data_IF_091573335589
#
_entry.id   IF_091573335589
#
_cell.length_a   1.000
_cell.length_b   1.000
_cell.length_c   1.000
_cell.angle_alpha   90.00
_cell.angle_beta   90.00
_cell.angle_gamma   90.00
#
_symmetry.space_group_name_H-M   'P 1'
#
loop_
_entity.id
_entity.type
_entity.pdbx_description
1 polymer ?
#
# COMPACT_ATOMS: atom_id res chain seq x y z
N UNK A 1 30.31 -43.44 -31.77
CA UNK A 1 29.28 -44.69 -31.79
C UNK A 1 29.49 -45.23 -30.15
N UNK A 2 28.56 -45.57 -29.43
CA UNK A 2 28.57 -46.54 -28.53
C UNK A 2 28.95 -47.86 -28.75
N UNK A 3 30.01 -48.51 -28.04
CA UNK A 3 30.44 -49.87 -28.25
C UNK A 3 29.32 -50.74 -28.00
N UNK A 4 28.44 -50.27 -27.73
CA UNK A 4 27.24 -51.45 -28.06
C UNK A 4 26.12 -51.40 -29.18
N UNK A 5 26.09 -49.60 -29.77
CA UNK A 5 25.50 -49.09 -31.00
C UNK A 5 26.53 -50.57 -31.80
N UNK A 6 27.58 -50.12 -32.26
CA UNK A 6 28.70 -51.28 -33.24
C UNK A 6 28.17 -52.43 -33.30
N UNK A 7 28.05 -53.31 -32.00
CA UNK A 7 27.69 -54.16 -31.85
C UNK A 7 26.32 -54.82 -32.42
N UNK A 8 25.56 -54.18 -31.81
CA UNK A 8 24.04 -54.60 -32.49
C UNK A 8 23.71 -54.11 -34.58
N UNK A 9 24.55 -53.27 -34.56
CA UNK A 9 24.95 -53.26 -35.93
C UNK A 9 25.09 -54.67 -36.57
N UNK A 10 26.53 -54.89 -36.06
CA UNK A 10 27.08 -56.19 -36.65
C UNK A 10 26.22 -57.39 -36.45
N UNK A 11 25.18 -57.52 -35.60
CA UNK A 11 24.24 -58.22 -35.41
C UNK A 11 23.03 -58.00 -36.71
N UNK A 12 22.36 -57.26 -36.46
CA UNK A 12 22.00 -56.94 -37.74
C UNK A 12 22.75 -57.45 -39.46
N UNK A 13 23.82 -56.95 -39.75
CA UNK A 13 24.32 -57.80 -40.15
C UNK A 13 24.59 -59.04 -40.90
N UNK A 14 24.60 -59.67 -39.06
CA UNK A 14 24.93 -60.79 -39.20
C UNK A 14 23.60 -61.91 -39.84
N UNK A 15 22.30 -60.93 -39.09
CA UNK A 15 20.57 -61.31 -39.43
C UNK A 15 20.45 -60.96 -40.81
N UNK A 16 20.99 -60.58 -41.45
CA UNK A 16 20.81 -60.17 -42.90
C UNK A 16 21.09 -61.58 -43.78
N UNK A 17 22.37 -61.99 -43.13
CA UNK A 17 23.40 -62.65 -44.46
C UNK A 17 22.76 -64.46 -43.80
N UNK A 18 22.03 -64.90 -42.65
CA UNK A 18 21.55 -65.77 -42.10
C UNK A 18 19.87 -65.78 -42.02
N UNK A 19 18.77 -65.61 -42.98
CA UNK A 19 17.56 -65.40 -43.02
C UNK A 19 17.31 -66.53 -42.39
N UNK A 20 17.24 -68.00 -42.65
CA UNK A 20 17.32 -69.22 -42.20
C UNK A 20 17.62 -69.10 -40.98
N UNK A 21 18.12 -69.05 -39.71
CA UNK A 21 18.00 -68.90 -38.36
C UNK A 21 16.84 -68.26 -37.73
N UNK A 22 16.07 -68.90 -37.42
CA UNK A 22 14.87 -68.48 -36.33
C UNK A 22 15.09 -67.96 -35.39
N UNK A 23 16.11 -68.63 -34.86
CA UNK A 23 16.62 -67.73 -33.05
C UNK A 23 17.63 -66.70 -33.64
N UNK A 24 18.06 -66.45 -34.42
CA UNK A 24 18.84 -64.81 -34.62
C UNK A 24 17.93 -63.87 -35.19
N UNK A 25 17.19 -64.17 -35.82
CA UNK A 25 15.96 -63.28 -36.16
C UNK A 25 14.93 -62.91 -34.86
N UNK A 26 14.46 -63.90 -34.54
CA UNK A 26 13.84 -63.22 -32.85
C UNK A 26 14.63 -62.48 -32.02
N UNK A 27 16.22 -62.94 -32.10
CA UNK A 27 17.13 -62.11 -31.32
C UNK A 27 17.02 -60.42 -31.74
N UNK A 28 16.80 -60.63 -33.20
CA UNK A 28 17.02 -58.97 -33.73
C UNK A 28 15.41 -58.57 -33.18
N UNK A 29 14.44 -59.12 -33.36
CA UNK A 29 13.17 -58.79 -33.40
C UNK A 29 13.04 -58.02 -31.65
N UNK A 30 13.62 -58.61 -30.74
CA UNK A 30 13.48 -58.39 -29.31
C UNK A 30 14.33 -56.98 -29.26
N UNK A 31 15.79 -57.22 -29.65
CA UNK A 31 16.31 -55.92 -29.80
C UNK A 31 16.27 -54.77 -30.06
N UNK A 32 15.00 -54.86 -31.43
CA UNK A 32 14.53 -53.56 -32.01
C UNK A 32 13.14 -53.15 -31.19
N UNK A 33 12.77 -54.05 -30.82
CA UNK A 33 11.72 -53.64 -29.46
C UNK A 33 12.21 -52.53 -28.60
N UNK A 34 13.29 -54.04 -27.87
CA UNK A 34 14.07 -52.95 -26.59
C UNK A 34 14.80 -51.86 -26.91
N UNK A 35 15.01 -51.71 -28.16
CA UNK A 35 15.69 -50.38 -28.28
C UNK A 35 14.80 -48.77 -28.55
N UNK A 36 13.48 -49.45 -29.17
CA UNK A 36 12.42 -48.41 -29.19
C UNK A 36 11.62 -48.15 -27.96
N UNK A 37 11.14 -49.25 -26.85
CA UNK A 37 11.05 -49.16 -25.42
C UNK A 37 12.10 -47.97 -24.67
N UNK A 38 13.41 -48.33 -24.70
CA UNK A 38 14.28 -47.62 -24.12
C UNK A 38 14.24 -45.72 -25.03
N UNK A 39 14.00 -45.89 -26.14
CA UNK A 39 13.80 -44.24 -27.21
C UNK A 39 12.84 -43.64 -26.13
N UNK A 40 11.48 -44.45 -25.83
CA UNK A 40 9.82 -43.88 -25.44
C UNK A 40 10.73 -43.95 -23.82
N UNK A 41 11.07 -44.35 -23.31
CA UNK A 41 11.13 -44.41 -21.88
C UNK A 41 12.14 -43.10 -21.43
N UNK A 42 13.46 -42.64 -22.85
CA UNK A 42 13.73 -41.67 -22.25
C UNK A 42 13.25 -39.96 -22.86
N UNK A 43 12.40 -40.01 -24.04
CA UNK A 43 11.62 -39.10 -24.32
C UNK A 43 10.48 -39.01 -22.91
N UNK A 44 9.60 -40.14 -22.26
CA UNK A 44 9.02 -39.91 -21.39
C UNK A 44 9.85 -39.05 -19.98
N UNK A 45 11.03 -39.72 -20.27
CA UNK A 45 11.54 -39.21 -19.08
C UNK A 45 12.11 -37.85 -19.00
N UNK A 46 12.34 -37.46 -20.09
CA UNK A 46 12.93 -35.46 -20.54
C UNK A 46 11.74 -35.17 -20.42
N UNK A 47 10.48 -35.50 -20.96
CA UNK A 47 9.04 -34.82 -20.97
C UNK A 47 8.97 -34.57 -19.44
N UNK A 48 9.06 -35.93 -18.35
CA UNK A 48 8.43 -35.86 -16.89
C UNK A 48 9.65 -34.69 -16.41
N UNK A 49 10.60 -34.57 -16.53
CA UNK A 49 11.67 -33.57 -16.25
C UNK A 49 11.73 -32.37 -16.03
N UNK A 50 10.68 -31.69 -17.33
CA UNK A 50 10.29 -31.03 -18.09
C UNK A 50 8.93 -30.32 -17.31
N UNK A 51 8.30 -31.30 -17.34
CA UNK A 51 6.83 -30.37 -16.89
C UNK A 51 7.01 -29.99 -15.07
N UNK A 52 8.18 -31.14 -14.36
CA UNK A 52 8.26 -31.38 -12.69
C UNK A 52 8.85 -29.97 -12.46
N UNK A 53 9.89 -29.17 -14.04
CA UNK A 53 10.60 -28.12 -13.80
C UNK A 53 9.56 -27.00 -13.70
N UNK A 54 8.75 -26.98 -15.08
CA UNK A 54 7.38 -25.98 -14.95
C UNK A 54 6.66 -25.82 -14.07
N UNK A 55 6.26 -26.90 -13.51
CA UNK A 55 5.43 -26.92 -12.01
C UNK A 55 5.96 -26.12 -11.04
N UNK A 56 7.35 -26.84 -10.92
CA UNK A 56 8.12 -25.91 -9.48
C UNK A 56 7.71 -24.48 -9.92
N UNK A 57 8.48 -23.91 -11.22
CA UNK A 57 8.05 -22.75 -11.14
C UNK A 57 7.23 -21.63 -11.54
N UNK A 58 6.04 -22.31 -11.64
CA UNK A 58 4.33 -21.97 -11.49
C UNK A 58 4.24 -21.69 -9.97
N UNK A 59 4.77 -23.08 -9.29
CA UNK A 59 4.31 -22.99 -7.64
C UNK A 59 4.97 -21.66 -6.84
N UNK A 60 6.19 -21.45 -7.42
CA UNK A 60 7.53 -20.32 -6.90
C UNK A 60 6.61 -19.10 -7.15
N UNK A 61 6.02 -18.69 -8.59
CA UNK A 61 5.22 -17.63 -8.90
C UNK A 61 3.82 -17.25 -8.41
N UNK A 62 3.21 -18.68 -7.73
CA UNK A 62 2.12 -18.48 -7.30
C UNK A 62 1.90 -18.31 -5.63
N UNK A 63 3.51 -18.60 -5.42
CA UNK A 63 3.80 -18.02 -3.97
C UNK A 63 3.85 -17.03 -3.48
N UNK A 64 4.52 -15.64 -4.55
CA UNK A 64 5.30 -14.97 -4.42
C UNK A 64 4.08 -14.06 -4.73
N UNK A 65 3.17 -14.39 -5.80
CA UNK A 65 1.80 -13.65 -5.83
C UNK A 65 0.96 -13.67 -4.75
N UNK A 66 0.91 -14.80 -3.99
CA UNK A 66 0.04 -14.95 -3.33
C UNK A 66 0.36 -14.34 -1.65
N UNK A 67 1.82 -14.02 -1.55
CA UNK A 67 2.32 -13.06 -0.22
C UNK A 67 1.99 -11.84 -0.55
N UNK A 68 2.71 -11.35 -2.27
CA UNK A 68 2.16 -10.24 -2.42
C UNK A 68 0.56 -9.71 -2.01
N UNK A 69 -0.25 -10.38 -2.38
CA UNK A 69 -1.90 -10.09 -1.90
C UNK A 69 -2.11 -10.36 -0.82
N UNK A 70 -1.77 -10.77 0.00
CA UNK A 70 -1.65 -10.89 1.74
C UNK A 70 -1.29 -9.97 2.22
N UNK A 71 -0.14 -9.13 1.90
CA UNK A 71 0.52 -7.94 2.49
C UNK A 71 -0.70 -6.62 1.68
N UNK A 72 -0.88 -6.89 0.65
CA UNK A 72 -1.82 -5.59 0.19
C UNK A 72 -3.16 -5.76 0.85
N UNK A 73 -3.71 -6.74 1.33
CA UNK A 73 -4.96 -7.06 2.01
C UNK A 73 -4.66 -6.59 3.77
N UNK A 74 -3.88 -6.89 4.17
CA UNK A 74 -3.11 -6.56 5.43
C UNK A 74 -3.06 -4.93 5.33
N UNK A 75 -2.49 -4.13 4.06
CA UNK A 75 -2.51 -2.86 4.31
C UNK A 75 -3.79 -1.98 3.94
N UNK A 76 -4.94 -2.52 3.09
CA UNK A 76 -6.02 -1.89 2.95
C UNK A 76 -6.53 -2.55 4.11
N UNK A 77 -6.66 -3.63 5.39
CA UNK A 77 -7.43 -3.52 6.08
C UNK A 77 -6.91 -2.37 7.41
N UNK A 78 -5.71 -1.91 7.36
CA UNK A 78 -5.28 -1.14 8.05
C UNK A 78 -5.83 0.32 7.88
N UNK A 79 -6.26 0.73 6.60
CA UNK A 79 -6.29 2.18 6.26
C UNK A 79 -8.28 1.97 6.19
N UNK A 80 -8.75 0.87 6.44
CA UNK A 80 -10.01 0.67 6.60
C UNK A 80 -10.60 0.53 8.24
N UNK A 81 -9.97 0.20 8.96
CA UNK A 81 -9.52 0.36 10.09
C UNK A 81 -9.72 1.80 10.59
N UNK A 82 -8.42 2.50 9.92
CA UNK A 82 -8.46 3.91 10.48
C UNK A 82 -9.22 4.84 9.52
N UNK A 83 -9.82 4.69 8.19
CA UNK A 83 -10.89 5.25 8.23
C UNK A 83 -12.48 5.55 9.35
N UNK A 84 -12.63 4.09 9.71
CA UNK A 84 -13.54 3.88 10.42
C UNK A 84 -13.23 4.87 11.67
N UNK A 85 -11.93 4.92 12.23
CA UNK A 85 -11.71 5.70 13.52
C UNK A 85 -12.04 6.88 13.49
N UNK A 86 -11.75 7.77 12.09
CA UNK A 86 -11.85 8.64 11.68
C UNK A 86 -13.23 9.48 11.75
N UNK A 87 -14.40 8.63 10.75
CA UNK A 87 -15.47 8.52 10.65
C UNK A 87 -16.12 8.48 11.71
N UNK A 88 -15.98 7.84 12.77
CA UNK A 88 -16.92 7.73 14.08
C UNK A 88 -15.99 8.99 14.90
N UNK A 89 -14.98 9.49 15.07
CA UNK A 89 -14.55 10.69 15.24
C UNK A 89 -15.46 12.06 14.82
N UNK A 90 -15.36 12.07 13.41
CA UNK A 90 -15.94 13.33 12.79
C UNK A 90 -17.84 13.01 12.99
N UNK A 91 -18.14 11.79 12.97
CA UNK A 91 -20.21 11.58 13.69
C UNK A 91 -19.80 12.22 15.18
N UNK A 92 -19.36 11.38 15.76
CA UNK A 92 -18.82 12.73 17.13
C UNK A 92 -18.78 14.14 17.11
N UNK A 93 -17.57 14.59 16.58
CA UNK A 93 -17.77 16.72 16.51
C UNK A 93 -18.88 16.83 15.76
N UNK A 94 -19.39 16.35 14.93
CA UNK A 94 -20.86 16.39 14.34
C UNK A 94 -22.02 16.78 15.07
N UNK A 95 -21.89 15.43 15.80
CA UNK A 95 -23.20 15.35 16.94
C UNK A 95 -22.87 16.60 18.10
N UNK A 96 -21.62 16.87 18.14
CA UNK A 96 -21.38 17.85 19.70
C UNK A 96 -21.81 19.57 18.91
N UNK A 97 -21.26 19.72 17.85
CA UNK A 97 -21.48 20.97 16.99
C UNK A 97 -23.00 21.44 16.76
N UNK A 98 -23.69 20.03 16.52
CA UNK A 98 -25.57 19.63 16.42
C UNK A 98 -25.87 20.61 17.79
N UNK A 99 -25.83 19.78 18.91
CA UNK A 99 -25.80 19.83 20.40
C UNK A 99 -25.40 21.47 21.30
N UNK A 100 -24.40 21.81 20.48
CA UNK A 100 -24.22 23.18 20.85
C UNK A 100 -25.11 24.09 20.10
N UNK A 101 -25.21 23.80 18.83
CA UNK A 101 -25.89 24.82 17.79
C UNK A 101 -27.96 24.91 18.49
N UNK A 102 -27.96 23.36 19.01
CA UNK A 102 -29.36 23.64 19.77
C UNK A 102 -29.72 24.11 20.75
N UNK A 103 -28.35 24.42 21.27
CA UNK A 103 -28.23 25.14 22.55
C UNK A 103 -28.19 26.57 22.59
N UNK A 104 -27.62 27.40 21.69
CA UNK A 104 -27.31 28.51 21.16
C UNK A 104 -28.86 28.94 20.24
N UNK A 105 -29.99 28.35 19.53
CA UNK A 105 -30.87 27.86 19.35
C UNK A 105 -32.07 28.19 20.48
N UNK A 106 -31.91 27.66 21.32
CA UNK A 106 -32.83 27.60 22.45
C UNK A 106 -32.06 29.21 23.24
N UNK A 107 -31.35 29.48 23.62
CA UNK A 107 -30.82 30.95 24.27
C UNK A 107 -31.16 32.09 23.58
N UNK A 108 -30.88 32.12 21.82
CA UNK A 108 -31.72 32.74 21.10
C UNK A 108 -33.24 33.29 21.49
N UNK A 109 -34.01 32.17 21.00
CA UNK A 109 -35.20 32.17 21.32
C UNK A 109 -36.05 32.78 22.77
N UNK A 110 -35.02 32.45 23.82
CA UNK A 110 -35.48 32.43 25.35
C UNK A 110 -35.16 34.33 25.11
N UNK A 111 -33.65 34.63 24.58
CA UNK A 111 -33.64 36.31 24.59
C UNK A 111 -34.21 37.05 23.70
N UNK A 112 -35.07 36.60 22.72
CA UNK A 112 -35.69 37.03 21.68
C UNK A 112 -37.07 37.70 22.54
N UNK A 113 -37.42 36.35 23.33
CA UNK A 113 -38.95 36.60 24.16
C UNK A 113 -38.55 37.64 25.42
N UNK A 114 -37.25 37.52 25.96
CA UNK A 114 -37.09 38.42 26.90
C UNK A 114 -37.02 39.90 26.40
N UNK A 115 -36.61 40.08 25.40
CA UNK A 115 -36.41 41.43 24.49
C UNK A 115 -37.54 41.73 24.09
N UNK A 116 -38.84 41.04 23.69
CA UNK A 116 -40.03 41.32 23.70
C UNK A 116 -40.44 42.06 25.01
N UNK A 117 -40.39 40.90 25.79
CA UNK A 117 -41.87 41.66 27.51
C UNK A 117 -41.24 42.86 27.98
N UNK A 118 -39.61 43.13 27.42
CA UNK A 118 -38.38 44.52 28.40
C UNK A 118 -39.20 45.84 27.51
N UNK A 119 -39.73 46.75 27.83
CA UNK A 119 -40.07 47.99 27.89
C UNK A 119 -39.22 49.20 27.58
N UNK A 120 -37.48 48.80 27.91
CA UNK A 120 -36.70 49.71 27.91
C UNK A 120 -35.73 49.31 26.98
N UNK A 121 -35.40 50.32 26.53
CA UNK A 121 -34.29 50.16 25.12
C UNK A 121 -32.90 50.03 25.99
N UNK A 122 -32.78 50.13 27.31
CA UNK A 122 -31.28 50.06 27.91
C UNK A 122 -31.40 48.75 28.32
N UNK A 123 -32.90 47.97 28.36
CA UNK A 123 -32.89 46.29 28.84
C UNK A 123 -33.09 45.69 27.85
N UNK A 124 -33.38 45.70 27.01
CA UNK A 124 -33.16 44.97 25.59
C UNK A 124 -31.66 45.24 25.06
N UNK A 125 -31.18 46.42 24.84
CA UNK A 125 -29.71 45.73 24.85
C UNK A 125 -28.80 44.86 25.62
N UNK A 126 -28.76 45.38 26.89
CA UNK A 126 -28.19 44.86 28.07
C UNK A 126 -28.41 43.16 27.29
N UNK A 127 -30.29 42.65 27.07
CA UNK A 127 -30.33 41.27 27.24
C UNK A 127 -29.32 40.68 25.73
N UNK A 128 -29.57 41.10 25.00
CA UNK A 128 -28.79 40.86 23.16
C UNK A 128 -27.43 40.80 23.60
N UNK A 129 -26.91 42.06 24.48
CA UNK A 129 -25.02 41.47 24.65
C UNK A 129 -25.11 41.11 25.49
N UNK A 130 -25.60 40.32 26.83
CA UNK A 130 -25.56 39.08 27.45
C UNK A 130 -25.59 37.68 26.52
N UNK A 131 -26.53 38.05 25.71
CA UNK A 131 -26.56 37.00 24.88
C UNK A 131 -25.39 36.53 23.69
N UNK A 132 -25.16 37.80 23.10
CA UNK A 132 -23.89 37.73 22.33
C UNK A 132 -22.55 37.20 23.41
N UNK A 133 -22.48 38.01 24.49
CA UNK A 133 -21.54 37.47 25.09
C UNK A 133 -21.17 35.96 25.65
N UNK A 134 -22.68 35.31 25.88
CA UNK A 134 -22.70 34.04 26.71
C UNK A 134 -22.13 33.00 25.36
N UNK A 135 -22.75 33.59 23.63
CA UNK A 135 -22.58 32.70 22.69
C UNK A 135 -21.49 32.73 22.01
N UNK A 136 -20.60 33.72 21.96
CA UNK A 136 -19.37 34.27 20.99
C UNK A 136 -18.03 34.68 21.77
N UNK A 137 -18.88 34.69 23.02
CA UNK A 137 -17.42 35.20 24.31
C UNK A 137 -16.95 34.57 25.70
N UNK A 138 -17.78 33.73 25.77
CA UNK A 138 -17.94 32.41 26.91
C UNK A 138 -16.71 31.54 27.16
N UNK A 139 -16.20 31.32 25.77
CA UNK A 139 -14.98 29.72 25.94
C UNK A 139 -14.14 30.27 26.49
N UNK A 140 -13.69 29.64 26.98
CA UNK A 140 -11.84 29.71 28.04
C UNK A 140 -10.81 30.00 26.62
N UNK A 141 -9.72 31.08 26.88
CA UNK A 141 -8.90 31.68 26.03
C UNK A 141 -7.64 30.20 25.77
N UNK A 142 -8.48 29.44 25.25
CA UNK A 142 -7.10 28.01 24.81
C UNK A 142 -7.90 27.36 23.47
N UNK A 143 -8.16 27.75 22.38
CA UNK A 143 -8.13 27.29 21.39
C UNK A 143 -8.14 28.09 20.10
N UNK A 144 -7.29 29.30 20.52
CA UNK A 144 -7.01 29.79 19.12
C UNK A 144 -5.56 29.27 18.78
N UNK A 145 -5.89 28.35 17.82
CA UNK A 145 -4.89 27.63 17.38
C UNK A 145 -3.41 28.33 17.63
N UNK A 146 -2.10 28.18 17.56
CA UNK A 146 -0.76 28.71 17.78
C UNK A 146 -0.56 29.25 16.75
N UNK A 147 -1.09 30.66 16.50
CA UNK A 147 -0.27 31.11 15.27
C UNK A 147 1.38 31.20 14.87
N UNK A 148 2.13 29.83 14.41
CA UNK A 148 2.98 29.52 14.49
C UNK A 148 3.78 30.23 13.17
N UNK A 149 4.62 31.48 14.69
CA UNK A 149 5.46 32.39 14.01
C UNK A 149 6.40 32.09 13.84
N UNK A 150 7.04 30.82 13.38
CA UNK A 150 8.40 30.01 13.23
C UNK A 150 8.48 30.66 11.76
N UNK A 151 9.19 31.51 11.60
CA UNK A 151 10.05 31.91 10.40
C UNK A 151 10.41 30.64 9.40
N UNK A 152 10.30 30.26 8.12
CA UNK A 152 10.48 29.10 7.34
C UNK A 152 12.13 29.56 7.86
N UNK A 153 12.61 28.22 7.87
CA UNK A 153 14.16 28.20 8.27
C UNK A 153 14.95 28.34 6.59
N UNK A 154 14.94 29.16 6.00
CA UNK A 154 15.86 29.98 4.61
C UNK A 154 17.32 29.23 5.10
N UNK A 155 17.21 28.03 5.05
CA UNK A 155 18.46 27.86 4.71
C UNK A 155 19.69 28.18 3.56
N UNK A 156 18.95 28.32 2.67
CA UNK A 156 19.82 28.92 1.27
C UNK A 156 19.53 30.30 0.97
N UNK A 157 19.50 31.44 1.84
CA UNK A 157 19.39 32.81 1.47
C UNK A 157 20.70 33.45 1.87
N UNK A 158 21.50 34.01 0.89
CA UNK A 158 22.30 34.22 1.58
C UNK A 158 22.71 35.56 2.51
N UNK A 159 22.55 35.23 3.97
CA UNK A 159 22.51 36.13 5.04
C UNK A 159 23.68 37.39 4.71
N UNK A 160 22.90 38.18 4.93
CA UNK A 160 24.14 39.95 5.00
C UNK A 160 24.31 39.93 6.17
N UNK A 161 26.36 39.58 6.18
CA UNK A 161 26.75 39.67 7.45
C UNK A 161 25.99 41.49 8.25
N UNK A 162 25.72 41.13 9.25
CA UNK A 162 25.80 42.11 10.35
C UNK A 162 26.88 42.11 11.36
N UNK A 163 27.63 41.29 11.11
CA UNK A 163 28.88 41.48 12.25
C UNK A 163 29.32 43.19 12.56
N UNK A 164 29.34 43.53 13.52
CA UNK A 164 28.98 44.59 14.72
C UNK A 164 30.33 45.64 14.47
N UNK A 165 31.07 44.91 13.61
CA UNK A 165 32.65 45.47 13.25
C UNK A 165 32.43 46.72 11.72
N UNK A 166 31.15 46.70 11.00
CA UNK A 166 30.74 47.56 10.41
C UNK A 166 30.12 48.54 10.51
N UNK A 167 29.55 48.91 11.43
CA UNK A 167 28.97 50.01 12.42
C UNK A 167 30.21 50.74 13.40
N UNK A 168 30.74 51.86 12.91
CA UNK A 168 31.72 52.50 13.10
C UNK A 168 33.17 52.73 12.38
N UNK A 169 33.22 53.21 11.70
CA UNK A 169 34.49 54.16 11.29
C UNK A 169 34.00 54.92 9.74
N UNK A 170 33.77 56.42 10.30
CA UNK A 170 33.59 57.60 9.32
C UNK A 170 32.91 58.64 9.58
N UNK A 171 33.04 59.60 10.17
CA UNK A 171 32.43 60.79 10.42
C UNK A 171 33.32 61.39 11.41
N UNK A 172 34.53 61.89 11.15
CA UNK A 172 35.41 62.52 11.53
C UNK A 172 36.61 62.35 10.04
N UNK A 173 35.95 63.33 9.08
CA UNK A 173 37.62 63.76 8.41
C UNK A 173 36.78 64.37 7.28
N UNK A 174 36.55 65.91 7.49
CA UNK A 174 35.87 66.95 6.55
C UNK A 174 35.54 67.80 6.96
#
# INVERSE_FOLDING_TARGET
MSVTDERVQTLYQLAKKHPEDDTLQEAVTIIKSLRLSQGQYKQWNDKYRSNQKDLKEQIVTISQTNESLQLELAAINQEMEKLTHEKTRILAERDRIKSELRSIEREAELAAIQVQETNSLYGKFTIVWQFLQSVFFSDHPRDFGRIDNALPEFSDQPQMRTDQASIGRDLLDQ
#
